data_IF_975560977915
#
_entry.id   IF_975560977915
#
_cell.length_a   1.000
_cell.length_b   1.000
_cell.length_c   1.000
_cell.angle_alpha   90.00
_cell.angle_beta   90.00
_cell.angle_gamma   90.00
#
_symmetry.space_group_name_H-M   'P 1'
#
loop_
_entity.id
_entity.type
_entity.pdbx_description
1 polymer ?
#
# COMPACT_ATOMS: atom_id res chain seq x y z
N UNK A 1 7.31 68.15 -25.39
CA UNK A 1 8.23 67.15 -26.08
C UNK A 1 7.89 66.18 -25.52
N UNK A 2 6.78 65.54 -25.81
CA UNK A 2 6.79 64.06 -25.15
C UNK A 2 7.31 62.52 -26.11
N UNK A 3 8.42 61.65 -25.54
CA UNK A 3 8.95 60.45 -26.22
C UNK A 3 8.12 59.82 -25.75
N UNK A 4 6.69 59.25 -26.60
CA UNK A 4 6.51 58.03 -26.19
C UNK A 4 7.08 56.63 -26.43
N UNK A 5 7.68 55.67 -25.43
CA UNK A 5 7.96 54.53 -25.77
C UNK A 5 7.17 53.36 -25.67
N UNK A 6 7.27 52.67 -26.79
CA UNK A 6 5.80 51.46 -27.12
C UNK A 6 6.73 50.34 -26.25
N UNK A 7 6.27 49.20 -25.68
CA UNK A 7 6.44 48.24 -24.88
C UNK A 7 5.85 47.37 -26.05
N UNK A 8 6.34 46.30 -26.08
CA UNK A 8 5.44 44.88 -26.92
C UNK A 8 5.05 44.46 -26.20
N UNK A 9 3.26 44.02 -26.07
CA UNK A 9 2.76 43.22 -26.26
C UNK A 9 3.25 41.89 -26.15
N UNK A 10 3.26 40.81 -25.13
CA UNK A 10 4.02 39.17 -25.28
C UNK A 10 2.27 38.55 -25.15
N UNK A 11 1.72 38.32 -26.32
CA UNK A 11 0.69 37.53 -26.17
C UNK A 11 0.88 36.24 -26.17
N UNK A 12 0.32 35.33 -25.25
CA UNK A 12 -0.19 34.03 -25.76
C UNK A 12 0.75 32.72 -25.82
N UNK A 13 0.65 32.67 -24.33
CA UNK A 13 1.09 30.92 -24.24
C UNK A 13 0.42 30.46 -23.09
N UNK A 14 -0.77 29.81 -23.16
CA UNK A 14 -1.80 29.12 -22.73
C UNK A 14 -1.00 27.57 -22.30
N UNK A 15 -0.49 27.28 -21.28
CA UNK A 15 -0.40 25.78 -20.98
C UNK A 15 -1.79 25.37 -20.91
N UNK A 16 -1.76 24.35 -21.44
CA UNK A 16 -2.84 23.27 -21.73
C UNK A 16 -2.81 22.58 -20.70
N UNK A 17 -3.46 22.77 -19.04
CA UNK A 17 -3.34 21.62 -18.36
C UNK A 17 -4.27 21.28 -18.84
N UNK A 18 -4.65 20.11 -19.27
CA UNK A 18 -5.81 19.09 -19.20
C UNK A 18 -6.07 18.64 -18.08
N UNK A 19 -7.04 18.99 -17.30
CA UNK A 19 -7.99 18.15 -16.84
C UNK A 19 -8.39 17.11 -16.62
N UNK A 20 -7.91 16.37 -16.15
CA UNK A 20 -8.37 14.87 -16.15
C UNK A 20 -9.81 15.31 -15.31
N UNK A 21 -10.76 15.14 -16.17
CA UNK A 21 -12.09 14.90 -15.06
C UNK A 21 -12.75 13.80 -15.64
N UNK A 22 -12.13 13.19 -13.90
CA UNK A 22 -12.89 11.88 -13.61
C UNK A 22 -14.05 12.65 -12.92
N UNK A 23 -15.32 12.82 -13.87
CA UNK A 23 -16.87 12.31 -13.53
C UNK A 23 -17.06 11.16 -12.91
N UNK A 24 -16.96 10.62 -12.42
CA UNK A 24 -18.19 9.34 -11.74
C UNK A 24 -19.30 9.75 -11.47
N UNK A 25 -19.83 9.80 -12.41
CA UNK A 25 -21.52 9.66 -12.82
C UNK A 25 -21.99 8.61 -11.55
N UNK A 26 -22.38 8.69 -9.77
CA UNK A 26 -23.39 7.91 -9.45
C UNK A 26 -24.23 7.78 -9.86
N UNK A 27 -24.90 6.77 -10.55
CA UNK A 27 -26.16 5.92 -10.64
C UNK A 27 -26.01 4.70 -9.92
N UNK A 28 -26.45 4.56 -9.28
CA UNK A 28 -27.27 3.49 -8.61
C UNK A 28 -27.62 2.31 -9.25
N UNK A 29 -27.03 1.89 -10.10
CA UNK A 29 -27.11 0.14 -10.95
C UNK A 29 -26.33 -0.62 -10.15
N UNK A 30 -26.94 -1.70 -10.25
CA UNK A 30 -26.16 -2.94 -8.88
C UNK A 30 -25.32 -2.79 -9.65
N UNK A 31 -23.88 -2.33 -8.81
CA UNK A 31 -22.76 -1.92 -9.25
C UNK A 31 -22.26 -3.47 -8.98
N UNK A 32 -21.71 -3.47 -10.48
CA UNK A 32 -20.64 -4.82 -11.01
C UNK A 32 -19.31 -4.49 -10.34
N UNK A 33 -19.20 -5.47 -8.99
CA UNK A 33 -17.66 -4.97 -8.52
C UNK A 33 -16.49 -5.08 -9.52
N UNK A 34 -15.83 -4.04 -9.07
CA UNK A 34 -14.22 -4.10 -10.11
C UNK A 34 -13.51 -5.55 -9.92
N UNK A 35 -13.46 -6.10 -11.09
CA UNK A 35 -13.13 -7.42 -11.20
C UNK A 35 -12.28 -7.91 -10.17
N UNK A 36 -11.18 -6.98 -10.19
CA UNK A 36 -9.92 -6.80 -8.63
C UNK A 36 -10.61 -7.09 -7.66
N UNK A 37 -11.39 -6.71 -7.09
CA UNK A 37 -11.84 -6.34 -5.91
C UNK A 37 -12.80 -7.93 -5.51
N UNK A 38 -13.63 -8.41 -7.18
CA UNK A 38 -14.45 -9.99 -6.57
C UNK A 38 -13.25 -10.73 -6.56
N UNK A 39 -12.02 -10.49 -7.45
CA UNK A 39 -11.04 -11.95 -6.97
C UNK A 39 -10.58 -11.40 -6.04
N UNK A 40 -10.03 -11.02 -5.34
CA UNK A 40 -9.64 -10.83 -3.88
C UNK A 40 -10.83 -11.21 -3.06
N UNK A 41 -12.46 -11.10 -2.93
CA UNK A 41 -13.08 -11.33 -1.93
C UNK A 41 -13.06 -13.23 -2.48
N UNK A 42 -13.32 -13.43 -3.95
CA UNK A 42 -12.83 -14.99 -4.05
C UNK A 42 -11.90 -15.91 -3.15
N UNK A 43 -10.59 -15.08 -3.21
CA UNK A 43 -9.25 -15.66 -2.49
C UNK A 43 -9.50 -15.93 -1.34
N UNK A 44 -9.45 -14.60 -0.29
CA UNK A 44 -10.18 -14.74 0.95
C UNK A 44 -11.32 -15.72 1.13
N UNK A 45 -12.44 -15.79 0.35
CA UNK A 45 -13.20 -17.09 0.81
C UNK A 45 -12.76 -18.13 0.82
N UNK A 46 -11.32 -18.82 -0.05
CA UNK A 46 -11.15 -19.63 -0.61
C UNK A 46 -10.03 -20.19 0.02
N UNK A 47 -9.11 -19.24 0.58
CA UNK A 47 -8.05 -19.66 1.16
C UNK A 47 -6.89 -18.40 1.94
N UNK A 48 -8.41 -17.17 2.56
CA UNK A 48 -7.68 -16.68 3.20
C UNK A 48 -6.67 -15.21 2.49
N UNK A 49 -6.13 -15.53 1.93
CA UNK A 49 -5.39 -14.77 0.91
C UNK A 49 -5.55 -14.71 -0.76
N UNK A 50 -5.41 -13.44 -1.33
CA UNK A 50 -5.39 -13.66 -2.30
C UNK A 50 -4.18 -12.30 -3.21
N UNK A 51 -3.40 -12.37 -4.16
CA UNK A 51 -2.17 -11.77 -4.90
C UNK A 51 -3.30 -11.19 -6.21
N UNK A 52 -2.74 -10.56 -6.58
CA UNK A 52 -3.88 -9.28 -7.81
C UNK A 52 -2.94 -9.08 -8.50
N UNK A 53 -2.07 -9.50 -9.61
CA UNK A 53 -1.00 -8.71 -10.74
C UNK A 53 -2.11 -7.10 -11.05
N UNK A 54 -1.14 -6.32 -11.61
CA UNK A 54 -1.74 -5.07 -12.20
C UNK A 54 -2.92 -4.39 -11.86
N UNK A 55 -2.99 -4.64 -10.11
CA UNK A 55 -4.23 -3.94 -9.49
C UNK A 55 -4.45 -2.77 -9.92
N UNK A 56 -3.67 -1.89 -9.99
CA UNK A 56 -3.42 -0.30 -10.34
C UNK A 56 -2.65 -0.03 -11.51
N UNK A 57 -3.14 0.73 -12.30
CA UNK A 57 -2.44 1.40 -13.71
C UNK A 57 -1.14 1.47 -13.57
N UNK A 58 0.12 1.12 -14.21
CA UNK A 58 1.58 1.48 -14.28
C UNK A 58 2.11 2.75 -13.80
N UNK A 59 1.04 3.57 -14.94
CA UNK A 59 0.99 4.93 -14.55
C UNK A 59 0.88 5.62 -12.71
N UNK A 60 -0.35 4.82 -12.68
CA UNK A 60 -0.50 5.18 -10.72
C UNK A 60 0.64 4.51 -10.26
N UNK A 61 0.98 3.73 -10.19
CA UNK A 61 2.23 3.05 -9.72
C UNK A 61 3.82 3.73 -9.70
N UNK A 62 3.73 3.66 -10.86
CA UNK A 62 4.66 5.18 -11.03
C UNK A 62 5.01 6.12 -10.65
N UNK A 63 3.57 7.06 -10.19
CA UNK A 63 3.36 8.30 -9.50
C UNK A 63 3.13 8.14 -8.02
N UNK A 64 3.03 7.09 -7.47
CA UNK A 64 3.23 6.47 -6.47
C UNK A 64 4.76 6.57 -6.01
N UNK A 65 5.32 5.31 -6.89
CA UNK A 65 6.68 5.37 -6.08
C UNK A 65 7.73 6.86 -6.37
N UNK A 66 7.36 7.36 -7.08
CA UNK A 66 7.63 8.85 -7.35
C UNK A 66 7.49 9.68 -5.96
N UNK A 67 6.36 9.84 -5.60
CA UNK A 67 6.29 10.31 -4.01
C UNK A 67 6.63 9.26 -3.16
N UNK A 68 6.99 8.33 -2.91
CA UNK A 68 7.60 7.89 -1.72
C UNK A 68 9.00 7.57 -1.76
N UNK A 69 10.03 7.85 -3.06
CA UNK A 69 11.15 8.46 -3.23
C UNK A 69 11.69 9.74 -2.64
N UNK A 70 10.14 10.97 -3.33
CA UNK A 70 10.95 12.17 -3.08
C UNK A 70 10.78 12.66 -1.49
N UNK A 71 9.94 11.35 -0.62
CA UNK A 71 10.39 11.14 0.79
C UNK A 71 10.71 10.96 1.19
N UNK A 72 11.62 9.84 0.74
CA UNK A 72 12.88 9.20 1.27
C UNK A 72 14.06 10.45 1.13
N UNK A 73 14.07 11.07 -0.26
CA UNK A 73 14.92 12.24 -0.93
C UNK A 73 15.25 13.54 0.76
N UNK A 74 13.68 13.38 0.86
CA UNK A 74 13.78 14.70 1.85
C UNK A 74 13.64 13.89 3.35
N UNK A 75 14.56 12.72 3.27
CA UNK A 75 14.58 12.72 5.12
C UNK A 75 13.39 12.14 5.85
N UNK A 76 12.01 11.95 5.02
CA UNK A 76 10.83 11.72 5.93
C UNK A 76 10.46 10.47 6.26
N UNK A 77 11.33 9.55 5.76
CA UNK A 77 11.12 7.97 6.07
C UNK A 77 12.03 7.88 7.32
N UNK A 78 11.49 7.05 8.44
CA UNK A 78 12.06 6.82 9.40
C UNK A 78 12.10 5.30 9.70
N UNK A 79 13.06 4.71 10.18
CA UNK A 79 12.99 3.49 10.75
C UNK A 79 11.92 2.73 11.23
N UNK A 80 11.49 1.74 10.95
CA UNK A 80 10.37 1.11 11.60
C UNK A 80 10.48 0.36 13.20
N UNK A 81 9.86 0.37 13.79
CA UNK A 81 10.36 -0.44 15.27
C UNK A 81 9.28 -1.38 15.16
N UNK A 82 9.88 -2.22 15.92
CA UNK A 82 8.95 -3.98 16.34
C UNK A 82 8.71 -3.07 17.93
N UNK A 83 7.41 -3.66 17.80
CA UNK A 83 6.62 -3.95 19.54
C UNK A 83 5.58 -2.06 19.42
N UNK A 84 5.01 -2.48 20.68
CA UNK A 84 4.17 -1.12 20.77
C UNK A 84 4.34 0.04 21.63
N UNK A 85 4.00 0.98 21.54
CA UNK A 85 4.22 2.47 22.54
C UNK A 85 5.38 2.29 22.91
N UNK A 86 5.47 2.13 24.66
CA UNK A 86 6.86 2.11 25.49
C UNK A 86 8.06 1.31 24.97
N UNK A 87 7.24 -0.03 24.69
CA UNK A 87 7.57 -1.25 24.16
C UNK A 87 8.38 -1.61 22.98
N UNK A 88 8.26 0.02 21.85
CA UNK A 88 8.60 -0.37 21.16
C UNK A 88 10.49 -0.09 21.01
N UNK A 89 10.93 -1.37 20.02
CA UNK A 89 12.24 -1.16 20.44
C UNK A 89 12.62 -1.01 18.14
N UNK A 90 13.93 -0.03 18.49
CA UNK A 90 14.18 -0.03 16.96
C UNK A 90 15.56 -1.56 17.12
N UNK A 91 15.08 -2.88 15.82
CA UNK A 91 16.00 -3.46 15.91
C UNK A 91 15.77 -3.69 14.28
N UNK A 92 17.25 -3.38 13.54
CA UNK A 92 17.20 -3.49 12.11
C UNK A 92 17.86 -4.75 11.53
N UNK A 93 18.01 -5.79 12.23
CA UNK A 93 18.45 -7.27 12.19
C UNK A 93 16.60 -7.70 11.93
N UNK A 94 15.67 -7.11 12.77
CA UNK A 94 14.55 -7.90 13.01
C UNK A 94 13.30 -7.27 11.74
N UNK A 95 13.74 -5.60 11.56
CA UNK A 95 13.23 -5.17 10.65
C UNK A 95 13.84 -4.14 10.07
N UNK A 96 14.48 -4.01 8.76
CA UNK A 96 15.17 -3.30 8.02
C UNK A 96 14.87 -2.21 7.46
N UNK A 97 13.11 -1.71 8.04
CA UNK A 97 12.48 -1.16 6.63
C UNK A 97 12.78 0.59 7.15
N UNK A 98 12.24 1.45 6.40
CA UNK A 98 12.00 2.94 6.96
C UNK A 98 10.91 2.85 6.25
N UNK A 99 9.83 3.79 6.97
CA UNK A 99 8.74 4.17 6.89
C UNK A 99 8.25 5.31 7.03
N UNK A 100 7.25 5.61 6.15
CA UNK A 100 6.23 7.20 5.89
C UNK A 100 4.69 6.88 6.46
N UNK A 101 4.04 7.14 7.27
CA UNK A 101 2.83 6.96 7.69
C UNK A 101 2.64 8.03 6.61
N UNK A 102 0.79 7.42 5.98
CA UNK A 102 0.30 8.10 5.32
C UNK A 102 -0.94 8.70 6.16
N UNK A 103 -1.09 10.71 6.15
CA UNK A 103 -2.02 10.95 7.38
C UNK A 103 -3.16 11.57 6.27
N UNK A 104 -3.84 11.18 6.31
CA UNK A 104 -5.41 11.66 5.38
C UNK A 104 -5.72 12.85 5.19
N UNK A 105 -5.34 13.67 6.17
CA UNK A 105 -5.26 15.25 6.17
C UNK A 105 -4.76 16.01 5.35
N UNK A 106 -3.83 15.35 5.10
CA UNK A 106 -2.32 15.51 4.19
C UNK A 106 -1.86 14.87 3.16
N UNK A 107 -3.12 14.21 2.65
CA UNK A 107 -2.74 13.07 1.62
C UNK A 107 -2.83 14.31 -0.04
N UNK A 108 -1.85 13.83 -0.65
CA UNK A 108 -2.13 14.32 -1.87
C UNK A 108 -3.04 13.65 -2.37
N UNK A 109 -3.39 14.12 -3.80
CA UNK A 109 -4.65 14.45 -4.72
C UNK A 109 -4.14 12.38 -5.22
N UNK A 110 -3.20 12.08 -5.09
CA UNK A 110 -2.85 10.45 -5.56
C UNK A 110 -2.99 9.78 -4.16
N UNK A 111 -2.58 10.24 -3.36
CA UNK A 111 -3.15 9.01 -2.10
C UNK A 111 -4.09 9.34 -1.94
N UNK A 112 -5.19 10.37 -2.23
CA UNK A 112 -6.37 9.99 -1.99
C UNK A 112 -7.40 9.05 -2.98
N UNK A 113 -6.64 9.59 -4.26
CA UNK A 113 -7.21 8.53 -5.23
C UNK A 113 -7.46 6.87 -4.80
N UNK A 114 -6.36 6.79 -4.52
CA UNK A 114 -5.67 5.27 -3.62
C UNK A 114 -6.71 4.45 -2.19
N UNK A 115 -6.47 5.63 -1.63
CA UNK A 115 -7.37 5.70 -0.50
C UNK A 115 -8.89 5.16 -1.14
N UNK A 116 -9.29 6.04 -2.01
CA UNK A 116 -10.92 6.02 -2.97
C UNK A 116 -10.93 4.28 -3.14
N UNK A 117 -10.24 3.85 -3.52
CA UNK A 117 -10.07 2.70 -4.28
C UNK A 117 -10.16 1.28 -3.35
N UNK A 118 -9.42 1.95 -1.90
CA UNK A 118 -9.25 1.06 -0.83
C UNK A 118 -10.52 0.86 -0.08
N UNK A 119 -11.31 1.87 0.20
CA UNK A 119 -12.02 1.99 0.67
C UNK A 119 -13.40 0.92 -0.15
N UNK A 120 -13.65 1.27 -1.60
CA UNK A 120 -14.39 0.08 -2.02
C UNK A 120 -14.11 -1.34 -1.61
N UNK A 121 -12.54 -1.68 -1.94
CA UNK A 121 -12.25 -2.87 -0.97
C UNK A 121 -12.97 -3.32 -0.22
N UNK A 122 -12.75 -2.12 1.19
CA UNK A 122 -13.24 -2.21 2.78
C UNK A 122 -14.64 -2.39 2.74
N UNK A 123 -15.11 -2.03 1.72
CA UNK A 123 -17.22 -1.80 2.27
C UNK A 123 -17.41 -3.66 1.70
N UNK A 124 -16.30 -4.16 0.42
CA UNK A 124 -16.55 -5.21 0.22
C UNK A 124 -16.63 -6.18 1.03
N UNK A 125 -15.13 -6.18 1.50
CA UNK A 125 -15.04 -6.94 2.96
C UNK A 125 -15.93 -7.15 4.39
N UNK A 126 -16.58 -6.14 4.43
CA UNK A 126 -17.27 -5.70 5.74
C UNK A 126 -19.27 -6.60 4.66
N UNK A 127 -19.18 -6.32 3.44
CA UNK A 127 -20.47 -7.00 3.07
C UNK A 127 -20.25 -8.76 3.34
N UNK A 128 -19.25 -9.01 2.92
CA UNK A 128 -18.81 -10.59 2.68
C UNK A 128 -18.37 -11.02 3.47
N UNK A 129 -17.78 -10.65 4.38
CA UNK A 129 -17.17 -11.33 5.71
C UNK A 129 -17.54 -11.11 7.01
N UNK A 130 -18.36 -9.72 7.06
CA UNK A 130 -19.14 -9.18 8.43
C UNK A 130 -17.67 -8.91 9.21
N UNK A 131 -16.65 -8.42 8.59
CA UNK A 131 -15.42 -8.25 9.45
C UNK A 131 -15.46 -6.98 10.56
N UNK A 132 -16.04 -6.11 10.44
CA UNK A 132 -15.92 -4.79 11.28
C UNK A 132 -15.32 -3.77 10.65
N UNK A 133 -14.58 -4.13 9.82
CA UNK A 133 -13.29 -3.31 9.77
C UNK A 133 -13.62 -1.65 9.30
N UNK A 134 -13.07 -0.71 9.87
CA UNK A 134 -13.47 0.88 9.91
C UNK A 134 -12.46 1.75 9.21
N UNK A 135 -11.58 1.41 9.36
CA UNK A 135 -10.17 2.31 8.90
C UNK A 135 -9.36 1.58 7.79
N UNK A 136 -8.62 1.96 7.11
CA UNK A 136 -7.01 1.08 6.91
C UNK A 136 -5.89 2.81 7.21
N UNK A 137 -5.17 1.82 8.34
CA UNK A 137 -3.73 2.45 8.44
C UNK A 137 -2.95 2.01 7.25
N UNK A 138 -2.14 2.78 6.83
CA UNK A 138 -1.15 2.75 5.75
C UNK A 138 0.20 3.35 5.94
N UNK A 139 0.98 2.83 5.30
CA UNK A 139 2.65 3.82 5.23
C UNK A 139 2.99 3.55 4.04
N UNK A 140 3.69 4.07 3.60
CA UNK A 140 5.17 3.77 2.52
C UNK A 140 6.29 3.27 2.99
N UNK A 141 6.66 1.73 2.41
CA UNK A 141 7.71 1.27 3.19
C UNK A 141 9.02 1.11 2.00
N UNK A 142 9.90 1.44 2.84
CA UNK A 142 11.23 1.36 1.52
C UNK A 142 12.14 0.39 2.41
N UNK A 143 12.32 -0.69 2.18
CA UNK A 143 13.71 -1.91 2.22
C UNK A 143 15.02 -1.35 1.27
N UNK A 144 15.84 -1.09 2.02
CA UNK A 144 17.39 -0.96 1.64
C UNK A 144 17.74 -2.27 1.15
N UNK A 145 18.45 -2.19 -0.09
CA UNK A 145 19.06 -3.95 -0.38
C UNK A 145 19.51 -4.47 0.86
N UNK A 146 19.20 -5.92 1.27
CA UNK A 146 19.81 -6.82 2.07
C UNK A 146 19.20 -6.63 3.29
N UNK A 147 17.65 -5.75 3.50
CA UNK A 147 17.14 -5.50 4.30
C UNK A 147 16.51 -6.78 4.65
N UNK A 148 15.50 -6.89 5.79
CA UNK A 148 14.74 -8.13 5.57
C UNK A 148 13.37 -7.80 7.09
N UNK A 149 12.21 -8.08 6.66
CA UNK A 149 11.33 -8.57 8.09
C UNK A 149 11.52 -9.65 8.38
N UNK A 150 11.52 -10.10 9.28
CA UNK A 150 11.53 -11.03 10.21
C UNK A 150 10.13 -11.87 10.21
N UNK A 151 9.70 -13.38 10.17
CA UNK A 151 8.43 -14.17 10.36
C UNK A 151 7.98 -13.15 11.48
N UNK A 152 6.87 -13.07 11.18
CA UNK A 152 5.78 -12.13 11.91
C UNK A 152 4.36 -12.77 11.84
N UNK A 153 3.60 -12.28 12.63
CA UNK A 153 2.17 -11.78 12.70
C UNK A 153 1.69 -10.49 12.74
N UNK A 154 0.75 -10.24 11.31
CA UNK A 154 0.16 -8.59 11.65
C UNK A 154 -0.66 -7.96 12.88
N UNK A 155 -1.12 -9.18 13.51
CA UNK A 155 -1.51 -9.26 14.51
C UNK A 155 -1.15 -9.73 15.86
N UNK A 156 -1.12 -8.60 16.83
CA UNK A 156 -0.30 -8.94 18.14
C UNK A 156 -1.18 -9.48 18.96
N UNK A 157 -0.95 -10.63 19.92
CA UNK A 157 -1.42 -10.80 20.80
C UNK A 157 -1.95 -10.27 21.57
N UNK A 158 -3.77 -10.38 21.70
CA UNK A 158 -4.56 -9.51 23.03
C UNK A 158 -4.55 -7.77 22.01
N UNK A 159 -4.15 -8.03 20.68
CA UNK A 159 -4.95 -6.77 19.60
C UNK A 159 -5.38 -7.25 18.60
N UNK A 160 -6.57 -7.45 18.72
CA UNK A 160 -6.72 -8.42 16.81
C UNK A 160 -7.83 -6.92 16.01
N UNK A 161 -7.13 -5.36 16.57
CA UNK A 161 -7.57 -4.48 15.57
C UNK A 161 -7.45 -4.97 14.49
N UNK A 162 -6.26 -5.01 13.74
CA UNK A 162 -5.92 -5.32 12.34
C UNK A 162 -6.51 -6.91 12.23
N UNK A 163 -7.26 -6.80 10.66
CA UNK A 163 -8.16 -7.74 10.28
C UNK A 163 -7.57 -8.46 9.24
N UNK A 164 -7.11 -7.51 8.39
CA UNK A 164 -6.49 -7.91 6.63
C UNK A 164 -5.62 -6.86 6.40
N UNK A 165 -4.46 -7.63 5.82
CA UNK A 165 -3.15 -6.83 5.72
C UNK A 165 -3.27 -6.42 4.19
N UNK A 166 -2.50 -5.40 3.37
CA UNK A 166 -2.80 -5.00 2.46
C UNK A 166 -1.49 -4.79 2.02
N UNK A 167 -0.87 -5.08 0.88
CA UNK A 167 0.68 -5.06 0.54
C UNK A 167 0.80 -4.12 -1.13
N UNK A 168 0.82 -2.91 -1.40
CA UNK A 168 0.69 -2.95 -3.04
C UNK A 168 2.00 -2.71 -3.42
N UNK A 169 2.90 -3.40 -4.04
CA UNK A 169 4.36 -2.97 -4.80
C UNK A 169 4.43 -1.81 -5.51
N UNK A 170 5.53 -1.26 -5.64
CA UNK A 170 5.68 0.05 -6.27
C UNK A 170 6.82 -0.27 -7.56
N UNK A 171 7.47 -1.52 -7.24
CA UNK A 171 9.13 -1.50 -7.86
C UNK A 171 8.98 -1.75 -9.47
N UNK A 172 9.29 -1.16 -9.94
CA UNK A 172 9.26 -1.03 -11.86
C UNK A 172 10.45 -2.00 -12.49
N UNK A 173 9.88 -3.02 -13.39
CA UNK A 173 10.76 -3.99 -14.00
C UNK A 173 11.32 -4.78 -13.07
N UNK A 174 11.09 -5.29 -12.36
CA UNK A 174 10.81 -6.46 -11.07
C UNK A 174 11.87 -7.32 -11.53
N UNK A 175 13.26 -8.08 -11.17
CA UNK A 175 13.60 -9.14 -11.99
C UNK A 175 13.90 -10.10 -10.35
N UNK A 176 13.73 -11.58 -10.86
CA UNK A 176 13.31 -12.82 -10.11
C UNK A 176 14.53 -13.01 -9.28
N UNK A 177 15.40 -12.80 -9.70
CA UNK A 177 17.15 -12.68 -9.28
C UNK A 177 17.19 -11.47 -8.13
N UNK A 178 16.47 -10.29 -8.27
CA UNK A 178 16.64 -9.49 -6.69
C UNK A 178 16.06 -9.91 -5.73
N UNK A 179 15.34 -11.00 -5.32
CA UNK A 179 14.73 -11.05 -4.40
C UNK A 179 13.28 -10.56 -3.46
N UNK A 180 13.57 -10.22 -2.69
CA UNK A 180 12.49 -9.36 -1.85
C UNK A 180 10.89 -9.91 -1.75
N UNK A 181 11.34 -11.13 -1.74
CA UNK A 181 9.43 -11.70 -2.03
C UNK A 181 8.99 -11.82 -0.80
N UNK A 182 7.80 -11.30 -0.43
CA UNK A 182 6.92 -11.80 0.34
C UNK A 182 6.58 -13.23 0.54
N UNK A 183 7.23 -13.90 1.93
CA UNK A 183 6.81 -15.19 1.87
C UNK A 183 5.30 -15.47 2.75
N UNK A 184 4.47 -16.11 2.11
CA UNK A 184 3.41 -16.27 3.57
C UNK A 184 3.35 -18.14 3.79
N UNK A 185 3.33 -18.24 4.89
CA UNK A 185 3.37 -19.45 5.48
C UNK A 185 1.91 -20.19 5.55
N UNK A 186 1.65 -20.94 5.02
CA UNK A 186 0.16 -21.47 4.69
C UNK A 186 -0.14 -22.50 5.55
N UNK A 187 0.96 -22.98 6.67
CA UNK A 187 0.64 -23.68 8.03
C UNK A 187 1.64 -23.10 9.12
N UNK A 188 0.90 -22.77 10.12
CA UNK A 188 1.52 -21.87 11.19
C UNK A 188 2.55 -22.56 12.18
N UNK A 189 1.73 -23.85 12.48
CA UNK A 189 3.11 -24.87 12.97
C UNK A 189 4.47 -25.40 12.08
N UNK A 190 4.19 -25.51 10.64
CA UNK A 190 5.25 -25.85 10.01
C UNK A 190 5.81 -25.19 9.12
N UNK A 191 7.01 -25.11 8.57
CA UNK A 191 7.90 -24.31 7.67
C UNK A 191 7.37 -23.97 6.90
N UNK A 192 6.61 -25.30 5.99
CA UNK A 192 5.98 -25.29 4.64
C UNK A 192 4.72 -25.83 4.79
N UNK A 193 3.98 -25.99 3.87
CA UNK A 193 4.06 -25.16 2.80
C UNK A 193 4.00 -23.38 2.69
N UNK A 194 4.55 -22.49 1.83
CA UNK A 194 4.47 -21.30 1.63
C UNK A 194 4.81 -21.16 0.71
N UNK A 195 4.03 -19.53 0.29
CA UNK A 195 4.15 -19.35 -1.14
C UNK A 195 5.04 -18.02 -1.29
N UNK A 196 5.99 -17.84 -2.17
CA UNK A 196 6.60 -16.43 -2.14
C UNK A 196 6.24 -15.42 -3.33
N UNK A 197 5.56 -14.48 -2.92
CA UNK A 197 5.30 -13.73 -4.12
C UNK A 197 6.38 -11.96 -4.32
N UNK A 198 6.51 -12.56 -5.64
CA UNK A 198 7.36 -11.29 -6.13
C UNK A 198 7.00 -9.67 -6.07
N UNK A 199 7.52 -8.85 -5.65
CA UNK A 199 7.54 -7.50 -5.30
C UNK A 199 7.07 -6.99 -6.41
N UNK A 200 6.59 -7.35 -7.70
CA UNK A 200 6.13 -6.66 -9.15
C UNK A 200 5.69 -5.29 -8.70
N UNK A 201 5.98 -4.30 -9.62
CA UNK A 201 5.19 -2.84 -9.38
C UNK A 201 3.40 -3.57 -9.68
N UNK A 202 2.46 -3.08 -9.51
CA UNK A 202 1.08 -3.17 -9.32
C UNK A 202 0.71 -4.43 -8.77
N UNK A 203 1.02 -5.08 -8.46
CA UNK A 203 0.63 -6.26 -7.50
C UNK A 203 0.36 -5.87 -6.20
N UNK A 204 -0.99 -6.30 -5.83
CA UNK A 204 -1.69 -5.96 -4.41
C UNK A 204 -1.55 -7.51 -4.22
N UNK A 205 -1.01 -7.98 -2.78
CA UNK A 205 -1.45 -9.03 -1.81
C UNK A 205 -2.48 -8.67 -0.70
N UNK A 206 -3.19 -9.38 -0.38
CA UNK A 206 -4.25 -9.09 0.54
C UNK A 206 -4.53 -10.51 1.47
N UNK A 207 -4.62 -10.48 2.60
CA UNK A 207 -4.57 -11.55 3.55
C UNK A 207 -5.09 -11.21 4.72
N UNK A 208 -6.01 -12.36 5.62
CA UNK A 208 -5.95 -12.45 6.72
C UNK A 208 -4.62 -12.24 8.10
N UNK A 209 -4.62 -11.26 8.67
CA UNK A 209 -3.62 -10.83 9.41
C UNK A 209 -3.52 -11.07 10.66
N UNK A 210 -4.25 -12.37 10.92
CA UNK A 210 -4.53 -13.29 12.23
C UNK A 210 -3.86 -14.37 11.96
N UNK A 211 -4.13 -14.65 11.01
CA UNK A 211 -3.51 -15.98 10.23
C UNK A 211 -2.52 -16.40 9.19
N UNK A 212 -1.70 -15.73 8.73
CA UNK A 212 -0.80 -16.01 7.72
C UNK A 212 0.52 -15.58 9.05
N UNK A 213 1.39 -16.16 9.03
CA UNK A 213 2.80 -15.93 9.40
C UNK A 213 3.55 -15.41 7.68
N UNK A 214 4.75 -14.65 8.57
CA UNK A 214 4.96 -14.19 6.83
C UNK A 214 6.19 -13.08 7.40
N UNK A 215 7.39 -13.41 6.34
CA UNK A 215 8.74 -12.56 6.42
C UNK A 215 8.50 -11.81 5.02
N UNK A 216 9.41 -10.72 4.46
CA UNK A 216 10.24 -10.19 4.16
C UNK A 216 11.40 -10.44 3.49
N UNK A 217 12.00 -10.82 2.32
CA UNK A 217 13.00 -12.05 2.50
C UNK A 217 14.02 -10.61 1.68
N UNK A 218 15.23 -10.55 1.93
CA UNK A 218 16.33 -9.70 1.46
C UNK A 218 16.24 -9.45 -0.08
N UNK A 219 16.21 -8.47 -0.26
CA UNK A 219 16.78 -7.92 -1.85
C UNK A 219 18.27 -7.13 -2.29
N UNK A 220 18.28 -7.38 -3.39
CA UNK A 220 19.76 -6.54 -4.12
C UNK A 220 19.03 -5.20 -4.13
N UNK A 221 18.30 -5.22 -4.86
CA UNK A 221 17.60 -3.90 -5.06
C UNK A 221 16.94 -2.98 -4.42
N UNK A 222 16.40 -1.65 -3.74
CA UNK A 222 15.58 -0.98 -3.27
C UNK A 222 14.52 -1.64 -3.46
N UNK A 223 13.33 -2.15 -2.29
CA UNK A 223 11.86 -2.70 -2.68
C UNK A 223 11.06 -1.63 -1.87
N UNK A 224 10.00 -1.13 -2.79
CA UNK A 224 9.22 0.18 -2.18
C UNK A 224 7.65 -0.63 -2.06
N UNK A 225 6.59 -0.10 -1.05
CA UNK A 225 5.66 -0.50 -1.21
C UNK A 225 4.39 0.00 -0.48
N UNK A 226 3.67 0.32 -0.69
CA UNK A 226 2.56 1.11 0.20
C UNK A 226 1.86 -0.02 0.75
N UNK A 227 1.99 -0.43 2.47
CA UNK A 227 1.79 -0.89 3.12
C UNK A 227 0.37 -0.97 4.27
N UNK A 228 -0.50 -1.62 4.80
CA UNK A 228 -1.17 -1.21 5.24
C UNK A 228 -2.36 -2.41 5.98
N UNK A 229 -3.37 -2.09 6.89
CA UNK A 229 -4.27 -2.45 7.58
C UNK A 229 -5.29 -2.25 7.36
N UNK A 230 -6.56 -3.04 7.27
CA UNK A 230 -7.72 -2.71 7.46
C UNK A 230 -8.09 -2.97 9.19
N UNK A 231 -8.97 -2.07 9.77
CA UNK A 231 -8.54 -2.26 11.58
C UNK A 231 -10.34 -1.79 12.00
N UNK A 232 -10.75 -2.75 12.91
CA UNK A 232 -11.73 -2.71 13.78
C UNK A 232 -11.46 -1.45 14.60
N UNK A 233 -12.01 -1.01 15.21
CA UNK A 233 -12.14 0.43 16.37
C UNK A 233 -11.75 -0.60 17.60
N UNK A 234 -10.83 0.42 18.84
CA UNK A 234 -10.26 -0.40 19.43
C UNK A 234 -12.27 -0.14 20.44
N UNK A 235 -11.60 -1.01 21.09
CA UNK A 235 -12.96 -1.15 21.91
C UNK A 235 -12.45 -1.21 23.66
N UNK A 236 -11.38 0.09 23.56
CA UNK A 236 -10.69 0.78 24.89
C UNK A 236 -12.42 1.48 25.41
N UNK A 237 -13.32 0.51 26.11
CA UNK A 237 -14.17 0.81 27.07
C UNK A 237 -13.02 1.07 28.81
#
# INVERSE_FOLDING_TARGET
>A
MLIKTNLPQLEGMRLGISRYNVRHSFHKSRAVLNPHISAIIDGIAQQGYAVIPEFLPKDFIQALRTEALALQTAGKLQHASTGRAAASKLDTQVRGDLIHWLDQAQASALQQSFAACMEELREALNQHFYLGVFELENHFALYPPGAVYNKHLDQFRGNQERQVSCILYLNQDWQPQYGGQLRLYLDDEQPEPYIDVQPEGGTLVVFLSGQFWHEVLPATQPRISLTGWFRKRSNNL
#
